data_IF_506271862057
#
_entry.id   IF_506271862057
#
_cell.length_a   1.000
_cell.length_b   1.000
_cell.length_c   1.000
_cell.angle_alpha   90.00
_cell.angle_beta   90.00
_cell.angle_gamma   90.00
#
_symmetry.space_group_name_H-M   'P 1'
#
loop_
_entity.id
_entity.type
_entity.pdbx_description
1 polymer ?
#
# COMPACT_ATOMS: atom_id res chain seq x y z
N UNK A 1 25.62 4.59 11.97
CA UNK A 1 24.37 5.55 11.35
C UNK A 1 25.59 7.04 10.94
N UNK A 2 25.90 7.47 11.87
CA UNK A 2 26.84 8.68 11.85
C UNK A 2 27.76 8.26 10.52
N UNK A 3 28.32 7.45 10.38
CA UNK A 3 29.56 6.98 9.65
C UNK A 3 28.70 6.89 8.16
N UNK A 4 27.60 5.94 8.16
CA UNK A 4 26.76 5.73 6.71
C UNK A 4 25.93 7.18 6.64
N UNK A 5 25.84 8.73 7.26
CA UNK A 5 25.47 9.45 6.18
C UNK A 5 26.88 10.42 6.19
N UNK A 6 27.91 10.17 6.80
CA UNK A 6 29.08 11.11 6.57
C UNK A 6 29.24 10.33 4.97
N UNK A 7 29.32 8.90 4.66
CA UNK A 7 29.95 8.40 3.74
C UNK A 7 28.75 9.01 2.37
N UNK A 8 27.61 9.41 2.83
CA UNK A 8 26.58 10.06 1.59
C UNK A 8 26.11 11.41 1.96
N UNK A 9 27.52 12.41 2.43
CA UNK A 9 27.45 13.80 2.32
C UNK A 9 25.99 14.15 3.23
N UNK A 10 25.52 13.67 4.41
CA UNK A 10 24.23 13.98 5.17
C UNK A 10 24.28 14.59 6.24
N UNK A 11 24.50 15.38 6.48
CA UNK A 11 24.64 16.31 7.93
C UNK A 11 23.29 16.12 8.72
N UNK A 12 23.37 15.98 10.07
CA UNK A 12 22.38 15.04 11.05
C UNK A 12 21.26 16.40 10.97
N UNK A 13 21.22 18.09 10.46
CA UNK A 13 20.50 19.04 10.59
C UNK A 13 19.48 18.53 9.35
N UNK A 14 19.78 18.06 8.32
CA UNK A 14 19.15 17.77 7.25
C UNK A 14 18.49 16.46 7.65
N UNK A 15 18.15 15.68 8.60
CA UNK A 15 17.73 14.44 8.98
C UNK A 15 16.16 14.82 9.66
N UNK A 16 15.20 15.11 8.53
CA UNK A 16 14.25 15.15 9.10
C UNK A 16 13.23 14.30 10.51
N UNK A 17 13.37 13.12 10.20
CA UNK A 17 13.11 11.89 11.01
C UNK A 17 13.49 10.69 10.75
N UNK A 18 13.47 9.92 12.04
CA UNK A 18 13.89 8.31 11.50
C UNK A 18 12.77 7.26 11.83
N UNK A 19 11.99 6.66 10.46
CA UNK A 19 11.35 5.90 11.11
C UNK A 19 12.12 4.41 11.47
N UNK A 20 11.26 3.74 12.43
CA UNK A 20 11.93 2.85 13.21
C UNK A 20 11.26 1.58 14.15
N UNK A 21 11.63 0.58 14.06
CA UNK A 21 10.73 -0.08 14.95
C UNK A 21 10.60 0.01 16.62
N UNK A 22 10.66 -0.72 16.89
CA UNK A 22 10.25 -1.09 18.94
C UNK A 22 11.37 -1.40 18.83
N UNK A 23 12.32 -1.74 18.40
CA UNK A 23 14.19 -1.95 18.88
C UNK A 23 14.57 -1.45 20.13
N UNK A 24 15.26 -1.60 21.06
CA UNK A 24 15.65 -0.56 22.14
C UNK A 24 17.05 -0.30 21.11
N UNK A 25 17.42 -0.63 20.96
CA UNK A 25 19.27 -0.21 20.43
C UNK A 25 18.53 1.19 19.30
N UNK A 26 17.96 0.99 18.18
CA UNK A 26 17.52 1.74 17.42
C UNK A 26 16.56 3.15 18.00
N UNK A 27 16.15 3.04 18.97
CA UNK A 27 15.51 3.72 20.06
C UNK A 27 16.39 4.71 20.82
N UNK A 28 17.56 4.12 21.37
CA UNK A 28 18.58 4.98 21.96
C UNK A 28 19.65 5.49 20.83
N UNK A 29 19.35 4.53 19.70
CA UNK A 29 20.34 5.32 18.50
C UNK A 29 19.83 6.91 18.62
N UNK A 30 18.89 6.73 17.93
CA UNK A 30 18.18 8.42 17.91
C UNK A 30 18.12 9.01 18.88
N UNK A 31 17.55 8.90 20.50
CA UNK A 31 18.23 9.34 21.04
C UNK A 31 19.12 9.78 21.62
N UNK A 32 20.37 9.33 20.82
CA UNK A 32 21.81 9.46 21.08
C UNK A 32 21.94 10.93 20.43
N UNK A 33 21.35 10.32 18.71
CA UNK A 33 21.92 11.17 17.75
C UNK A 33 21.24 12.33 17.80
N UNK A 34 20.07 12.78 18.77
CA UNK A 34 19.19 14.10 18.98
C UNK A 34 17.64 13.99 18.05
N UNK A 35 17.95 12.72 17.14
CA UNK A 35 17.25 12.82 15.83
C UNK A 35 15.52 12.38 16.36
N UNK A 36 14.84 13.27 15.53
CA UNK A 36 13.15 12.58 15.94
C UNK A 36 12.63 11.23 14.98
N UNK A 37 12.37 10.53 15.69
CA UNK A 37 11.93 9.57 15.18
C UNK A 37 10.15 8.60 15.33
N UNK A 38 9.96 8.06 13.98
CA UNK A 38 8.81 8.16 13.76
C UNK A 38 8.94 6.48 13.97
N UNK A 39 7.88 5.89 15.20
CA UNK A 39 7.76 4.27 15.01
C UNK A 39 6.81 3.72 13.82
N UNK A 40 7.19 2.53 13.43
CA UNK A 40 6.97 2.27 12.13
C UNK A 40 4.91 1.47 12.47
N UNK A 41 4.32 2.23 11.53
CA UNK A 41 3.01 1.89 11.39
C UNK A 41 2.65 0.31 11.50
N UNK A 42 3.11 -0.04 10.45
CA UNK A 42 3.00 -1.81 10.54
C UNK A 42 3.32 -2.36 11.89
N UNK A 43 4.45 -1.45 12.49
CA UNK A 43 4.63 -2.23 13.47
C UNK A 43 3.40 -2.12 14.82
N UNK A 44 3.24 -0.76 14.90
CA UNK A 44 2.06 -0.18 15.79
C UNK A 44 0.60 -1.03 15.12
N UNK A 45 0.20 -1.47 14.17
CA UNK A 45 -1.01 -2.14 13.92
C UNK A 45 -0.89 -3.92 14.63
N UNK A 46 0.57 -4.89 14.17
CA UNK A 46 1.08 -5.55 14.41
C UNK A 46 0.86 -5.29 16.55
N UNK A 47 1.35 -4.78 17.07
CA UNK A 47 1.16 -4.98 18.17
C UNK A 47 -0.10 -4.43 18.83
N UNK A 48 -0.83 -3.75 18.51
CA UNK A 48 -2.39 -3.80 18.89
C UNK A 48 -2.92 -5.40 18.63
N UNK A 49 -2.77 -6.10 17.42
CA UNK A 49 -3.30 -7.29 17.58
C UNK A 49 -2.48 -8.33 18.60
N UNK A 50 -1.36 -7.97 18.95
CA UNK A 50 -0.33 -8.65 19.61
C UNK A 50 -0.72 -8.61 21.05
N UNK A 51 -1.57 -7.53 21.73
CA UNK A 51 -2.06 -7.36 23.11
C UNK A 51 -3.44 -7.89 23.10
N UNK A 52 -4.27 -7.74 21.85
CA UNK A 52 -5.79 -8.13 22.09
C UNK A 52 -5.80 -9.62 21.90
N UNK A 53 -5.33 -9.89 20.65
CA UNK A 53 -5.96 -11.25 19.87
C UNK A 53 -4.74 -11.78 20.69
N UNK A 54 -3.52 -11.62 19.78
CA UNK A 54 -2.31 -13.02 20.27
C UNK A 54 -1.75 -13.45 21.85
N UNK A 55 -1.96 -12.53 22.46
CA UNK A 55 -2.01 -12.84 24.26
C UNK A 55 -3.50 -13.16 24.78
N UNK A 56 -3.85 -13.51 24.14
CA UNK A 56 -5.57 -13.48 24.72
C UNK A 56 -6.01 -15.21 25.44
N UNK A 57 -6.14 -15.54 25.73
CA UNK A 57 -5.65 -17.12 26.00
C UNK A 57 -7.28 -18.16 25.30
N UNK A 58 -8.02 -16.96 25.38
CA UNK A 58 -9.26 -17.42 24.59
C UNK A 58 -9.06 -17.76 23.19
N UNK A 59 -8.43 -17.21 22.46
CA UNK A 59 -8.03 -17.20 21.17
C UNK A 59 -6.73 -17.91 20.98
N UNK A 60 -5.72 -18.29 21.77
CA UNK A 60 -4.25 -18.31 21.28
C UNK A 60 -4.35 -20.13 20.78
N UNK A 61 -5.17 -20.86 21.50
CA UNK A 61 -5.18 -22.72 21.10
C UNK A 61 -5.55 -22.77 19.88
N UNK A 62 -7.28 -21.84 19.52
CA UNK A 62 -7.00 -22.08 18.17
C UNK A 62 -5.98 -21.79 17.13
N UNK A 63 -5.27 -20.15 17.21
CA UNK A 63 -4.65 -19.74 16.31
C UNK A 63 -3.12 -21.20 16.49
N UNK A 64 -2.80 -21.71 17.44
CA UNK A 64 -1.70 -22.62 17.18
C UNK A 64 -1.94 -23.70 16.61
N UNK A 65 -3.53 -24.04 16.44
CA UNK A 65 -3.97 -25.21 16.19
C UNK A 65 -4.44 -24.75 14.22
N UNK A 66 -4.51 -23.16 13.81
CA UNK A 66 -4.27 -23.24 12.58
C UNK A 66 -2.48 -22.88 12.25
N UNK A 67 -1.93 -22.43 12.63
CA UNK A 67 -0.58 -22.46 12.46
C UNK A 67 0.39 -23.81 12.14
N UNK A 68 -0.42 -24.85 13.17
CA UNK A 68 0.07 -26.18 12.93
C UNK A 68 -0.50 -26.78 11.64
N UNK A 69 -1.76 -26.57 11.02
CA UNK A 69 -2.07 -26.76 10.28
C UNK A 69 -1.47 -26.02 8.87
N UNK A 70 -1.41 -25.02 8.62
CA UNK A 70 -0.94 -23.90 7.74
C UNK A 70 0.28 -24.37 7.71
N UNK A 71 1.09 -24.36 8.40
CA UNK A 71 2.48 -25.40 8.35
C UNK A 71 2.49 -26.40 7.71
N UNK A 72 1.42 -27.50 7.61
CA UNK A 72 1.26 -28.34 6.85
C UNK A 72 1.18 -28.78 5.57
N UNK A 73 0.33 -28.01 5.47
CA UNK A 73 -0.55 -27.32 3.99
C UNK A 73 1.23 -27.01 3.28
N UNK A 74 1.84 -26.08 3.54
CA UNK A 74 3.16 -25.56 2.68
C UNK A 74 3.94 -26.79 2.49
N UNK A 75 3.72 -27.67 3.36
CA UNK A 75 5.15 -29.06 2.72
C UNK A 75 4.38 -29.81 1.97
N UNK A 76 2.93 -30.26 2.06
CA UNK A 76 2.67 -30.99 1.19
C UNK A 76 1.22 -31.00 0.98
N UNK A 77 0.53 -31.52 -0.51
CA UNK A 77 -0.74 -31.61 -0.53
C UNK A 77 -1.54 -31.83 0.03
N UNK A 78 -2.95 -31.42 0.38
CA UNK A 78 -3.79 -31.28 1.28
C UNK A 78 -4.41 -32.81 1.28
N UNK A 79 -4.35 -33.55 0.53
CA UNK A 79 -5.02 -35.05 0.26
C UNK A 79 -4.06 -36.22 0.89
N UNK A 80 -2.86 -36.00 0.83
CA UNK A 80 -1.73 -36.57 1.64
C UNK A 80 -1.57 -36.33 3.32
N UNK A 81 -1.55 -35.08 3.42
CA UNK A 81 -1.55 -35.27 4.87
C UNK A 81 -3.07 -35.12 5.56
N UNK A 82 -4.24 -34.96 5.39
CA UNK A 82 -5.37 -36.02 6.16
C UNK A 82 -5.17 -37.41 6.24
N UNK A 83 -4.08 -38.15 5.31
CA UNK A 83 -3.52 -39.54 5.66
C UNK A 83 -2.72 -39.39 6.82
N UNK A 84 -1.87 -38.85 6.17
CA UNK A 84 -0.64 -38.90 7.39
C UNK A 84 -0.72 -38.39 8.43
N UNK A 85 -1.69 -37.03 8.77
CA UNK A 85 -2.07 -37.08 10.35
C UNK A 85 -3.72 -36.67 10.35
N UNK A 86 -4.39 -37.90 10.76
CA UNK A 86 -5.63 -37.91 11.19
C UNK A 86 -6.25 -36.73 11.99
N UNK A 87 -4.98 -36.46 13.40
CA UNK A 87 -5.82 -35.61 14.15
C UNK A 87 -5.23 -34.16 13.80
N UNK A 88 -4.80 -34.00 12.46
CA UNK A 88 -5.11 -32.71 12.04
C UNK A 88 -6.82 -31.64 11.74
N UNK A 89 -7.59 -31.74 12.69
CA UNK A 89 -8.74 -31.29 12.56
C UNK A 89 -9.07 -29.63 13.05
N UNK A 90 -9.96 -29.24 12.59
CA UNK A 90 -10.68 -28.15 13.42
C UNK A 90 -12.06 -28.38 13.75
N UNK A 91 -12.25 -27.89 14.97
CA UNK A 91 -13.48 -28.23 15.96
C UNK A 91 -14.54 -26.99 15.11
N UNK A 92 -15.77 -27.07 15.46
CA UNK A 92 -16.71 -26.20 15.47
C UNK A 92 -16.40 -24.54 16.22
N UNK A 93 -15.40 -24.84 17.09
CA UNK A 93 -15.15 -23.52 18.38
C UNK A 93 -14.10 -22.83 17.40
N UNK A 94 -13.20 -23.58 16.54
CA UNK A 94 -12.27 -23.25 15.64
C UNK A 94 -12.75 -21.99 14.78
N UNK A 95 -13.71 -23.02 14.11
CA UNK A 95 -14.42 -22.37 13.03
C UNK A 95 -15.31 -21.20 13.41
N UNK A 96 -15.57 -20.71 14.53
CA UNK A 96 -16.40 -19.73 15.08
C UNK A 96 -15.01 -18.95 15.54
N UNK A 97 -14.19 -18.93 16.11
CA UNK A 97 -12.82 -18.19 16.40
C UNK A 97 -12.43 -17.13 14.94
N UNK A 98 -12.01 -18.18 13.95
CA UNK A 98 -11.73 -18.21 12.67
C UNK A 98 -12.77 -16.76 12.33
N UNK A 99 -13.79 -17.15 11.88
CA UNK A 99 -14.63 -16.10 11.77
C UNK A 99 -14.57 -14.77 12.46
N UNK A 100 -14.86 -14.70 13.86
CA UNK A 100 -14.49 -13.76 14.69
C UNK A 100 -13.29 -13.00 14.06
N UNK A 101 -11.84 -13.65 14.07
CA UNK A 101 -10.51 -13.12 13.82
C UNK A 101 -10.76 -12.61 12.28
N UNK A 102 -11.85 -12.94 11.32
CA UNK A 102 -11.84 -12.35 10.21
C UNK A 102 -12.05 -10.91 10.07
N UNK A 103 -12.81 -11.03 11.39
CA UNK A 103 -13.37 -9.38 10.71
C UNK A 103 -12.72 -8.24 11.80
N UNK A 104 -12.17 -8.74 12.62
CA UNK A 104 -10.97 -8.03 13.29
C UNK A 104 -9.68 -8.19 12.23
N UNK A 105 -9.19 -8.54 11.59
CA UNK A 105 -8.41 -8.57 11.02
C UNK A 105 -8.36 -8.05 9.70
N UNK A 106 -9.75 -8.19 8.99
CA UNK A 106 -10.24 -7.26 7.54
C UNK A 106 -9.41 -5.53 7.66
N UNK A 107 -9.88 -4.75 8.33
CA UNK A 107 -9.88 -3.61 8.38
C UNK A 107 -8.04 -3.34 8.17
N UNK A 108 -7.51 -4.35 9.14
CA UNK A 108 -5.93 -4.06 9.50
C UNK A 108 -4.89 -4.52 8.22
N UNK A 109 -5.55 -5.85 7.88
CA UNK A 109 -4.67 -6.42 6.76
C UNK A 109 -5.08 -5.25 5.65
N UNK A 110 -5.96 -5.01 5.19
CA UNK A 110 -6.14 -4.05 4.00
C UNK A 110 -5.52 -3.03 4.50
N UNK A 111 -5.37 -2.41 5.60
CA UNK A 111 -4.31 -1.09 5.47
C UNK A 111 -2.89 -1.56 5.35
N UNK A 112 -2.67 -2.29 6.22
CA UNK A 112 -1.20 -2.62 6.54
C UNK A 112 -0.76 -3.23 4.82
N UNK A 113 -1.76 -3.55 3.96
CA UNK A 113 -0.97 -4.03 2.62
C UNK A 113 -1.12 -2.60 1.74
N UNK A 114 -1.95 -1.25 2.09
CA UNK A 114 -2.22 0.19 1.42
C UNK A 114 -0.66 0.51 1.71
N UNK A 115 -0.27 0.28 3.26
CA UNK A 115 0.79 0.99 3.64
C UNK A 115 2.40 0.71 3.57
N UNK A 116 2.20 -0.77 2.89
CA UNK A 116 3.58 -1.68 2.38
C UNK A 116 3.80 -0.94 1.12
N UNK A 117 2.57 -0.46 0.31
CA UNK A 117 3.91 -0.07 -1.16
C UNK A 117 4.72 1.13 -1.26
N UNK A 118 5.88 0.14 -1.28
CA UNK A 118 7.39 1.10 -1.91
C UNK A 118 7.49 1.90 -2.31
N UNK A 119 6.41 2.11 -2.87
CA UNK A 119 6.45 3.74 -3.98
C UNK A 119 5.15 4.85 -3.51
N UNK A 120 4.49 4.11 -2.87
CA UNK A 120 3.18 5.02 -2.59
C UNK A 120 2.87 4.95 -0.63
N UNK A 121 3.57 5.10 0.15
CA UNK A 121 3.39 4.64 1.35
C UNK A 121 4.53 5.65 2.17
N UNK A 122 3.75 7.43 2.24
CA UNK A 122 5.17 8.10 2.61
C UNK A 122 4.51 8.27 3.90
N UNK A 123 4.85 8.60 5.32
CA UNK A 123 4.41 9.21 6.27
C UNK A 123 3.10 9.78 6.76
N UNK A 124 2.50 10.40 5.62
CA UNK A 124 1.65 10.86 5.50
C UNK A 124 0.00 10.45 5.16
N UNK A 125 0.07 8.68 4.84
CA UNK A 125 -0.61 7.83 4.93
C UNK A 125 -1.02 7.72 6.60
N UNK A 126 0.15 7.77 7.10
CA UNK A 126 -0.52 7.24 8.33
C UNK A 126 -1.79 7.57 9.36
N UNK A 127 -2.14 8.76 9.50
CA UNK A 127 -2.84 9.60 10.24
C UNK A 127 -4.54 9.33 9.46
N UNK A 128 -4.59 9.58 8.28
CA UNK A 128 -5.74 8.81 7.25
C UNK A 128 -5.78 7.64 7.43
N UNK A 129 -4.74 6.49 7.82
CA UNK A 129 -4.96 5.06 7.53
C UNK A 129 -5.48 4.76 8.99
N UNK A 130 -5.06 5.29 9.85
CA UNK A 130 -5.56 5.32 11.56
C UNK A 130 -6.94 5.91 11.29
N UNK A 131 -7.54 6.88 10.78
CA UNK A 131 -9.23 7.53 10.38
C UNK A 131 -9.60 6.32 10.08
N UNK A 132 -9.51 5.96 8.57
CA UNK A 132 -10.12 4.76 8.30
C UNK A 132 -9.96 3.65 8.86
N UNK A 133 -9.10 2.96 9.70
CA UNK A 133 -9.45 2.12 10.40
C UNK A 133 -10.14 2.07 11.48
N UNK A 134 -10.25 3.72 11.95
CA UNK A 134 -11.46 3.68 13.30
C UNK A 134 -12.99 3.24 12.47
N UNK A 135 -12.95 4.39 11.36
CA UNK A 135 -13.97 4.39 10.72
C UNK A 135 -14.75 2.96 10.33
N UNK A 136 -13.79 2.07 9.68
CA UNK A 136 -13.71 0.48 9.57
C UNK A 136 -14.42 -0.10 10.69
N UNK A 137 -13.77 -0.35 12.12
CA UNK A 137 -14.10 -0.87 13.54
C UNK A 137 -15.98 0.40 13.62
N UNK A 138 -15.77 1.23 13.42
CA UNK A 138 -16.98 1.91 13.89
C UNK A 138 -18.32 0.97 13.37
N UNK A 139 -18.05 1.25 11.80
CA UNK A 139 -19.14 0.30 11.26
C UNK A 139 -19.20 -1.50 11.45
N UNK A 140 -18.30 -1.95 11.50
CA UNK A 140 -18.37 -3.24 12.21
C UNK A 140 -19.28 -3.52 13.57
N UNK A 141 -18.80 -2.48 14.31
CA UNK A 141 -19.78 -2.27 15.85
C UNK A 141 -21.17 -1.73 15.57
N UNK A 142 -21.87 -1.05 14.75
CA UNK A 142 -22.84 -0.82 14.16
C UNK A 142 -23.99 -2.07 13.58
N UNK A 143 -22.91 -2.49 13.13
CA UNK A 143 -23.74 -4.47 12.43
C UNK A 143 -24.30 -5.02 13.27
N UNK A 144 -25.87 -5.41 13.20
CA UNK A 144 -26.78 -5.81 13.95
C UNK A 144 -26.12 -7.55 13.97
N UNK A 145 -25.54 -7.58 12.66
CA UNK A 145 -25.51 -8.79 12.36
C UNK A 145 -24.56 -9.65 12.76
N UNK A 146 -23.59 -8.86 13.33
CA UNK A 146 -22.41 -9.21 14.26
C UNK A 146 -22.81 -9.90 15.96
N UNK A 147 -22.14 -11.30 16.35
CA UNK A 147 -22.18 -11.69 17.87
C UNK A 147 -21.29 -10.69 18.52
N UNK A 148 -22.03 -10.78 19.99
CA UNK A 148 -20.96 -10.23 21.08
C UNK A 148 -19.33 -10.40 21.19
N UNK A 149 -19.13 -11.44 20.82
CA UNK A 149 -17.73 -11.71 20.94
C UNK A 149 -17.01 -11.17 19.97
N UNK A 150 -17.94 -10.95 19.02
CA UNK A 150 -16.92 -9.87 17.49
C UNK A 150 -16.95 -8.27 18.12
N UNK A 151 -18.03 -7.85 18.75
CA UNK A 151 -18.43 -6.51 19.17
C UNK A 151 -17.25 -6.27 20.42
N UNK A 152 -17.08 -6.86 21.27
CA UNK A 152 -16.31 -7.21 22.65
C UNK A 152 -14.66 -7.02 22.10
N UNK A 153 -14.56 -8.25 21.21
CA UNK A 153 -12.71 -8.20 20.65
C UNK A 153 -12.19 -6.69 19.78
N UNK A 154 -13.22 -6.53 18.45
CA UNK A 154 -13.87 -5.34 17.89
C UNK A 154 -12.95 -4.26 18.79
N UNK A 155 -13.61 -3.65 20.01
CA UNK A 155 -13.73 -2.16 20.83
C UNK A 155 -12.45 -2.64 21.41
N UNK A 156 -11.88 -3.83 22.02
CA UNK A 156 -11.05 -3.76 22.69
C UNK A 156 -9.51 -3.46 21.75
N UNK A 157 -9.48 -4.29 19.98
CA UNK A 157 -8.79 -3.76 19.26
C UNK A 157 -8.42 -2.16 19.15
N UNK A 158 -9.74 -1.59 18.63
CA UNK A 158 -10.16 -0.56 18.37
C UNK A 158 -9.54 0.80 19.58
N UNK A 159 -9.84 0.53 20.83
CA UNK A 159 -8.99 1.07 21.81
C UNK A 159 -7.64 0.69 22.34
N UNK A 160 -6.93 -0.05 21.78
CA UNK A 160 -5.76 -0.53 22.08
C UNK A 160 -5.02 0.16 20.65
N UNK A 161 -5.83 0.27 19.57
CA UNK A 161 -4.93 1.00 18.44
C UNK A 161 -5.07 2.89 19.05
N UNK A 162 -6.18 3.06 18.94
CA UNK A 162 -6.17 4.67 19.98
C UNK A 162 -5.33 4.87 20.42
N UNK A 163 -5.02 4.41 21.26
CA UNK A 163 -3.55 4.67 22.68
C UNK A 163 -2.66 4.40 21.91
N UNK A 164 -2.08 3.66 21.28
CA UNK A 164 -1.26 3.42 19.98
C UNK A 164 -1.06 4.51 19.28
N UNK A 165 -2.03 4.78 18.61
CA UNK A 165 -1.66 5.70 17.85
C UNK A 165 -1.97 7.48 17.90
N UNK A 166 -2.23 7.40 19.13
CA UNK A 166 -2.21 8.79 19.80
C UNK A 166 -0.76 9.55 19.61
N UNK A 167 0.39 8.75 19.57
CA UNK A 167 1.48 9.47 19.22
C UNK A 167 1.90 9.94 18.08
N UNK A 168 0.84 9.29 16.85
CA UNK A 168 1.01 9.88 15.58
C UNK A 168 0.30 11.15 15.62
N UNK A 169 -0.97 11.55 16.06
CA UNK A 169 -1.50 12.72 15.90
C UNK A 169 -0.95 13.46 16.92
N UNK A 170 -0.20 13.70 17.77
CA UNK A 170 1.02 14.72 18.19
C UNK A 170 2.34 15.07 18.33
N UNK A 171 2.37 14.26 17.01
CA UNK A 171 3.44 14.31 16.21
C UNK A 171 3.48 15.67 14.85
N UNK A 172 4.13 16.89 15.41
CA UNK A 172 3.77 18.00 13.97
C UNK A 172 4.55 17.36 12.97
N UNK A 173 5.40 16.94 12.68
CA UNK A 173 6.02 16.49 11.37
C UNK A 173 4.77 15.59 10.61
N UNK A 174 4.55 14.82 11.25
CA UNK A 174 3.19 14.09 10.53
C UNK A 174 2.15 14.95 10.47
N UNK A 175 1.15 15.49 11.03
CA UNK A 175 0.56 16.37 11.09
C UNK A 175 0.81 17.58 9.72
N UNK A 176 1.97 17.76 10.08
CA UNK A 176 2.17 18.71 8.66
C UNK A 176 1.80 17.84 7.15
N UNK A 177 3.07 16.79 7.39
CA UNK A 177 3.32 16.35 6.04
C UNK A 177 1.79 15.19 5.45
N UNK A 178 0.92 14.98 6.66
CA UNK A 178 -0.56 14.79 6.29
C UNK A 178 -1.24 15.91 5.45
N UNK A 179 -1.36 16.81 6.08
CA UNK A 179 -2.36 18.26 5.28
C UNK A 179 -1.45 18.24 4.61
N UNK A 180 -0.05 18.36 3.77
CA UNK A 180 0.35 18.65 2.84
C UNK A 180 0.38 17.58 1.67
N UNK A 181 -0.55 16.55 1.72
CA UNK A 181 -0.43 15.73 0.99
C UNK A 181 -1.65 15.74 0.06
N UNK A 182 -0.97 15.70 -1.54
CA UNK A 182 -1.78 16.70 -2.39
C UNK A 182 -2.71 15.10 -2.81
N UNK A 183 -2.73 14.01 -2.46
CA UNK A 183 -3.88 13.10 -2.66
C UNK A 183 -5.13 13.45 -1.61
N UNK A 184 -5.24 13.63 -0.63
CA UNK A 184 -5.96 14.03 0.17
C UNK A 184 -6.59 15.56 -0.36
N UNK A 185 -5.67 16.18 -0.63
CA UNK A 185 -6.70 17.71 -0.96
C UNK A 185 -7.34 17.57 -2.19
N UNK A 186 -6.89 16.41 -3.69
CA UNK A 186 -7.54 16.30 -4.46
C UNK A 186 -9.01 15.63 -4.40
N UNK A 187 -8.78 14.36 -3.53
CA UNK A 187 -10.04 13.65 -3.89
C UNK A 187 -11.23 14.67 -2.61
N UNK A 188 -10.94 15.70 -2.01
CA UNK A 188 -11.76 16.62 -1.58
C UNK A 188 -12.02 17.42 -2.40
N UNK A 189 -11.39 18.03 -3.59
CA UNK A 189 -11.83 18.59 -4.55
C UNK A 189 -13.02 17.72 -5.49
N UNK A 190 -13.77 18.93 -5.35
CA UNK A 190 -15.72 18.61 -6.22
C UNK A 190 -14.69 18.41 -7.49
N UNK A 191 -15.23 17.29 -8.52
CA UNK A 191 -15.22 16.96 -9.49
C UNK A 191 -15.72 17.39 -10.17
N UNK A 192 -14.80 18.39 -11.61
CA UNK A 192 -14.81 19.27 -12.38
C UNK A 192 -15.38 18.75 -13.62
N UNK A 193 -16.42 18.43 -13.81
CA UNK A 193 -17.07 17.95 -15.02
C UNK A 193 -16.78 18.00 -16.63
N UNK A 194 -15.98 19.24 -16.77
CA UNK A 194 -15.91 20.07 -17.91
C UNK A 194 -14.81 20.05 -18.69
N UNK A 195 -13.39 19.81 -17.82
CA UNK A 195 -12.43 19.36 -18.64
C UNK A 195 -11.85 17.86 -18.85
N UNK A 196 -10.88 18.25 -19.91
CA UNK A 196 -10.39 16.95 -20.38
C UNK A 196 -9.48 16.77 -19.34
N UNK A 197 -9.06 15.20 -18.75
CA UNK A 197 -8.05 14.85 -17.96
C UNK A 197 -6.82 14.99 -18.06
N UNK A 198 -6.33 14.84 -19.15
CA UNK A 198 -5.26 15.43 -19.76
C UNK A 198 -4.59 17.14 -19.63
N UNK A 199 -5.71 18.13 -20.08
CA UNK A 199 -5.73 19.24 -19.83
C UNK A 199 -5.68 19.99 -18.45
N UNK A 200 -6.69 19.14 -17.36
CA UNK A 200 -6.64 19.14 -16.28
C UNK A 200 -5.11 19.21 -15.54
N UNK A 201 -4.70 17.75 -15.81
CA UNK A 201 -3.42 17.17 -15.37
C UNK A 201 -2.08 18.50 -15.87
N UNK A 202 -2.34 18.86 -17.06
CA UNK A 202 -1.22 19.42 -17.39
C UNK A 202 -1.01 21.39 -16.86
N UNK A 203 -2.53 21.55 -16.76
CA UNK A 203 -2.05 22.79 -16.15
C UNK A 203 -2.39 22.99 -15.24
N UNK A 204 -3.00 22.30 -13.80
CA UNK A 204 -2.89 21.69 -12.58
C UNK A 204 -1.78 22.31 -11.86
N UNK A 205 -1.54 23.00 -11.33
CA UNK A 205 -0.14 23.79 -10.26
C UNK A 205 -0.38 23.25 -8.28
N UNK A 206 -1.53 22.71 -8.27
CA UNK A 206 -2.11 22.50 -6.93
C UNK A 206 -1.79 20.90 -6.45
N UNK A 207 -1.40 20.12 -7.79
CA UNK A 207 -0.82 18.77 -7.66
C UNK A 207 0.24 18.80 -7.99
N UNK A 208 1.59 18.97 -7.90
CA UNK A 208 2.41 18.88 -8.67
C UNK A 208 3.18 17.00 -8.94
N UNK A 209 3.27 16.88 -7.62
CA UNK A 209 3.19 15.15 -7.60
C UNK A 209 1.93 14.58 -8.13
N UNK A 210 1.15 14.32 -8.15
CA UNK A 210 0.05 13.63 -8.84
C UNK A 210 0.30 13.48 -9.96
N UNK A 211 0.31 14.59 -10.62
CA UNK A 211 0.10 15.63 -12.17
C UNK A 211 1.12 15.02 -12.72
N UNK A 212 2.61 14.62 -12.22
CA UNK A 212 3.40 13.88 -12.80
C UNK A 212 3.13 12.31 -12.75
N UNK A 213 2.35 11.82 -11.63
CA UNK A 213 1.83 10.58 -12.08
C UNK A 213 0.76 10.58 -13.23
N UNK A 214 0.16 11.01 -12.48
CA UNK A 214 -1.35 11.00 -14.15
C UNK A 214 -0.95 11.56 -15.21
N UNK A 215 0.22 11.78 -15.40
CA UNK A 215 0.37 12.21 -16.80
C UNK A 215 1.20 11.18 -17.18
N UNK A 216 1.63 10.25 -16.73
CA UNK A 216 2.15 8.62 -16.93
C UNK A 216 1.24 7.83 -16.82
N UNK A 217 0.63 7.71 -16.61
CA UNK A 217 -0.43 7.04 -16.43
C UNK A 217 -1.95 7.50 -17.77
N UNK A 218 -2.23 8.28 -18.07
CA UNK A 218 -3.08 9.02 -18.99
C UNK A 218 -2.57 8.67 -20.61
N UNK A 219 -0.35 8.76 -20.30
CA UNK A 219 -0.38 8.73 -21.45
C UNK A 219 -0.08 7.15 -22.06
N UNK A 220 -0.51 6.11 -21.48
CA UNK A 220 -1.06 4.77 -21.66
C UNK A 220 -1.98 4.47 -22.64
N UNK A 221 -1.60 3.79 -24.01
CA UNK A 221 -2.78 3.82 -24.97
C UNK A 221 -3.98 2.54 -24.21
N UNK A 222 -4.81 2.97 -24.04
CA UNK A 222 -5.80 1.73 -23.89
C UNK A 222 -6.31 0.56 -24.47
N UNK A 223 -5.76 1.13 -26.08
CA UNK A 223 -5.73 -0.27 -26.56
C UNK A 223 -3.96 -0.54 -27.52
N UNK A 224 -4.22 -1.97 -28.54
CA UNK A 224 -3.12 -2.26 -29.35
C UNK A 224 -3.36 -1.50 -30.75
N UNK A 225 -4.87 -0.69 -31.02
CA UNK A 225 -4.70 -0.40 -32.08
C UNK A 225 -3.91 0.68 -32.32
N UNK A 226 -3.04 1.74 -31.65
CA UNK A 226 -2.24 2.45 -32.15
C UNK A 226 -0.84 1.53 -32.64
N UNK A 227 -0.45 0.43 -31.92
CA UNK A 227 0.80 -0.30 -32.77
C UNK A 227 0.62 -1.06 -33.57
N UNK A 228 -0.98 -1.65 -34.19
CA UNK A 228 -1.48 -2.30 -35.41
C UNK A 228 -1.52 -1.18 -36.14
N UNK A 229 -1.91 0.25 -36.04
CA UNK A 229 -1.91 1.24 -37.15
C UNK A 229 -0.02 1.55 -37.53
N UNK A 230 1.15 1.17 -36.03
CA UNK A 230 2.04 1.28 -36.91
C UNK A 230 2.72 0.05 -37.57
N UNK A 231 2.09 -1.05 -37.25
CA UNK A 231 2.58 -2.59 -38.35
C UNK A 231 1.88 -2.13 -39.95
N UNK A 232 0.72 -1.35 -40.03
CA UNK A 232 0.23 -0.89 -41.19
C UNK A 232 0.93 -0.24 -42.17
N UNK A 233 1.33 0.50 -41.24
CA UNK A 233 2.35 1.54 -42.06
C UNK A 233 3.65 1.22 -42.28
N UNK A 234 4.47 0.23 -41.51
CA UNK A 234 5.44 -0.78 -42.05
C UNK A 234 5.22 -1.59 -42.99
N UNK A 235 3.73 -2.43 -42.85
CA UNK A 235 3.33 -3.00 -44.26
C UNK A 235 3.31 -2.13 -45.60
N UNK A 236 3.31 -0.94 -45.89
CA UNK A 236 3.38 -0.12 -46.70
C UNK A 236 4.23 0.52 -47.32
N UNK A 237 5.47 1.06 -46.17
CA UNK A 237 6.76 1.15 -46.45
C UNK A 237 7.38 -0.41 -47.08
N UNK A 238 7.22 -1.69 -46.63
CA UNK A 238 7.76 -2.53 -46.78
C UNK A 238 7.09 -3.16 -48.05
N UNK A 239 6.76 -2.76 -49.40
CA UNK A 239 6.29 -3.22 -50.10
C UNK A 239 7.79 -4.52 -50.87
N UNK A 240 6.99 -5.45 -51.72
CA UNK A 240 7.72 -6.12 -52.57
C UNK A 240 8.61 -5.53 -53.51
N UNK A 241 8.84 -4.46 -53.98
CA UNK A 241 9.81 -3.76 -54.92
C UNK A 241 10.54 -3.03 -54.02
N UNK A 242 10.68 -2.92 -52.66
CA UNK A 242 11.12 -2.35 -51.71
C UNK A 242 11.73 -3.01 -49.99
N UNK A 243 12.17 -4.32 -50.84
CA UNK A 243 12.65 -4.98 -49.52
C UNK A 243 13.74 -5.38 -48.89
N UNK A 244 14.74 -4.29 -49.28
CA UNK A 244 16.10 -4.41 -48.92
C UNK A 244 16.29 -3.45 -47.95
N UNK A 245 15.37 -2.41 -46.95
CA UNK A 245 15.34 -1.29 -46.30
C UNK A 245 16.21 -2.24 -44.92
N UNK A 246 17.29 -1.75 -44.96
CA UNK A 246 17.91 -2.34 -43.02
C UNK A 246 16.93 -1.59 -42.13
N UNK A 247 16.61 -2.43 -41.03
CA UNK A 247 16.26 -2.04 -39.84
C UNK A 247 16.11 -0.99 -39.53
N UNK A 248 17.06 -0.36 -39.39
CA UNK A 248 17.59 1.52 -39.03
C UNK A 248 16.95 2.12 -39.58
N UNK A 249 17.17 1.92 -41.00
CA UNK A 249 16.19 2.69 -41.73
C UNK A 249 15.02 2.62 -41.94
N UNK A 250 14.14 1.53 -41.77
CA UNK A 250 12.38 1.18 -41.66
C UNK A 250 12.15 1.92 -40.39
N UNK A 251 12.95 1.91 -39.19
CA UNK A 251 12.56 2.30 -37.86
C UNK A 251 12.34 3.95 -38.16
N UNK A 252 13.01 4.60 -38.74
CA UNK A 252 13.68 6.06 -39.34
C UNK A 252 12.22 6.59 -39.87
N UNK A 253 12.01 5.87 -40.80
CA UNK A 253 10.70 5.92 -41.52
C UNK A 253 9.36 6.28 -41.72
N UNK A 254 9.11 4.99 -40.27
CA UNK A 254 7.43 4.34 -39.98
C UNK A 254 7.45 5.66 -38.84
N UNK A 255 8.61 6.07 -37.44
CA UNK A 255 9.04 7.01 -37.11
C UNK A 255 8.53 8.44 -37.75
N UNK A 256 9.09 9.29 -38.94
CA UNK A 256 8.66 10.39 -39.73
C UNK A 256 7.40 10.06 -40.39
N UNK A 257 6.62 9.04 -40.73
CA UNK A 257 5.46 8.98 -40.94
C UNK A 257 4.49 9.10 -40.06
N UNK A 258 4.80 8.52 -39.11
CA UNK A 258 3.65 8.05 -37.74
C UNK A 258 3.86 9.72 -36.90
N UNK A 259 4.71 9.91 -37.19
CA UNK A 259 4.81 11.54 -36.22
C UNK A 259 5.07 12.67 -37.00
N UNK A 260 4.02 12.96 -38.31
CA UNK A 260 4.83 13.37 -39.39
C UNK A 260 3.42 14.93 -38.91
N UNK A 261 2.24 14.79 -38.82
CA UNK A 261 1.39 15.56 -38.15
C UNK A 261 1.51 16.55 -36.93
N UNK A 262 2.66 15.48 -35.72
CA UNK A 262 3.32 16.22 -34.80
C UNK A 262 4.34 17.14 -35.10
N UNK A 263 4.77 16.95 -35.93
CA UNK A 263 5.86 17.42 -36.75
C UNK A 263 6.08 19.05 -37.65
N UNK A 264 4.68 19.02 -37.77
CA UNK A 264 4.06 20.27 -38.84
C UNK A 264 3.96 21.20 -37.79
N UNK A 265 4.69 22.43 -37.68
CA UNK A 265 4.71 23.56 -37.19
C UNK A 265 3.86 24.40 -38.05
#
# INVERSE_FOLDING_TARGET
MEEVMSSYEIPNERVTAITRDRGTNVNNMCDLMSVPSIHCFSHVLQLALGDTVYKNQKYTKSIDNFKRIARKIRKSSVEILTIDNPDLTLTESDWKIAKILMYVLAPISETTTAAQHRFLSPCSVIIPALKLIKFKFQEILEDHSIGEDEKTITTEVLEVLETRGRNYLSMKTLRFVTFVDEIQQYCATPPTSTADPFTFWRENQNFPRLKSMAQKLLAVAATSAESERLFSIAGQICVPKRNRIGEGALEKYIFCNANITALDI
#
